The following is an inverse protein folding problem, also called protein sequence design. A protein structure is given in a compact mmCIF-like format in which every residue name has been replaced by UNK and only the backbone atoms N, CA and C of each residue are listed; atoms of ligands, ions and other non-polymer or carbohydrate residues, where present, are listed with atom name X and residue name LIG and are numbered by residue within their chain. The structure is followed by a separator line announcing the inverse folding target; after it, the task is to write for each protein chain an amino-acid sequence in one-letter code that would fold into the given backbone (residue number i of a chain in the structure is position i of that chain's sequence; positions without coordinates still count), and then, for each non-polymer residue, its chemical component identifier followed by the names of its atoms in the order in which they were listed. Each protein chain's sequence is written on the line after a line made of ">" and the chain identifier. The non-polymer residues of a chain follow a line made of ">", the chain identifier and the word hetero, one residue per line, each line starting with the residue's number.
data_IF_111163229530
#
_entry.id   IF_111163229530
#
_cell.length_a   1.000
_cell.length_b   1.000
_cell.length_c   1.000
_cell.angle_alpha   90.00
_cell.angle_beta   90.00
_cell.angle_gamma   90.00
#
_symmetry.space_group_name_H-M   'P 1'
#
loop_
_entity.id
_entity.type
_entity.pdbx_description
1 polymer ?
#
# COMPACT_ATOMS: atom_id res chain seq x y z
N UNK A 1 -6.94 15.31 8.14
CA UNK A 1 -5.97 13.94 8.64
C UNK A 1 -6.07 14.22 9.96
N UNK A 2 -5.72 15.03 10.85
CA UNK A 2 -5.67 14.43 11.90
C UNK A 2 -4.35 15.22 13.03
N UNK A 3 -3.90 14.59 14.02
CA UNK A 3 -3.09 15.66 14.85
C UNK A 3 -1.91 15.29 14.26
N UNK A 4 -0.44 16.18 15.15
CA UNK A 4 0.48 16.49 14.44
C UNK A 4 1.66 15.49 14.74
N UNK A 5 1.49 13.75 15.12
CA UNK A 5 2.12 12.59 15.30
C UNK A 5 1.36 12.27 13.99
N UNK A 6 2.40 11.26 13.69
CA UNK A 6 2.37 10.53 12.46
C UNK A 6 1.24 9.65 12.52
N UNK A 7 0.92 9.12 13.47
CA UNK A 7 -0.43 7.99 13.85
C UNK A 7 -1.57 8.37 14.13
N UNK A 8 -1.80 9.36 13.93
CA UNK A 8 -3.06 9.95 13.98
C UNK A 8 -3.05 11.37 12.72
N UNK A 9 -2.06 11.17 12.16
CA UNK A 9 -2.43 11.58 10.65
C UNK A 9 -2.14 10.72 9.40
N UNK A 10 -0.96 10.76 8.86
CA UNK A 10 -0.47 10.42 8.12
C UNK A 10 -0.65 8.59 7.67
N UNK A 11 -0.89 7.77 8.91
CA UNK A 11 -0.55 6.36 9.44
C UNK A 11 -2.28 6.28 9.62
N UNK A 12 -3.10 7.53 9.47
CA UNK A 12 -4.61 7.10 9.95
C UNK A 12 -5.03 6.67 8.33
N UNK A 13 -5.55 5.56 8.41
CA UNK A 13 -6.28 4.74 7.29
C UNK A 13 -7.62 5.20 6.88
N UNK A 14 -8.21 4.85 7.66
CA UNK A 14 -9.93 5.95 7.67
C UNK A 14 -9.63 7.01 7.20
N UNK A 15 -9.06 8.00 8.22
CA UNK A 15 -9.12 9.28 7.88
C UNK A 15 -8.42 9.99 6.30
N UNK A 16 -7.85 9.09 5.76
CA UNK A 16 -7.17 9.28 4.41
C UNK A 16 -8.37 8.58 3.50
N UNK A 17 -8.64 7.58 3.41
CA UNK A 17 -10.20 7.41 2.60
C UNK A 17 -10.91 7.97 2.64
N UNK A 18 -11.37 8.26 3.88
CA UNK A 18 -12.55 9.11 3.77
C UNK A 18 -12.48 10.37 3.42
N UNK A 19 -10.98 10.97 3.55
CA UNK A 19 -11.01 11.94 2.22
C UNK A 19 -10.96 11.77 1.25
N UNK A 20 -10.61 10.90 0.38
CA UNK A 20 -10.49 10.41 -0.62
C UNK A 20 -11.60 10.26 -1.32
N UNK A 21 -12.69 9.63 -0.32
CA UNK A 21 -13.99 10.08 -0.63
C UNK A 21 -14.93 11.36 -1.00
N UNK A 22 -14.29 12.12 -0.11
CA UNK A 22 -14.86 13.00 -0.06
C UNK A 22 -14.66 14.11 -1.23
N UNK A 23 -13.73 13.68 -2.15
CA UNK A 23 -12.83 14.32 -3.04
C UNK A 23 -13.19 13.95 -4.12
N UNK A 24 -13.85 12.70 -4.00
CA UNK A 24 -14.09 12.19 -5.57
C UNK A 24 -13.26 11.83 -5.89
N UNK A 25 -11.95 11.04 -5.56
CA UNK A 25 -10.66 10.93 -6.01
C UNK A 25 -10.51 9.59 -6.71
N UNK A 26 -9.93 8.99 -7.99
CA UNK A 26 -9.87 8.23 -8.64
C UNK A 26 -8.35 7.31 -7.94
N UNK A 27 -7.46 7.51 -7.47
CA UNK A 27 -6.72 7.22 -7.32
C UNK A 27 -5.62 8.05 -6.02
N UNK A 28 -5.13 6.90 -5.17
CA UNK A 28 -4.50 7.51 -4.19
C UNK A 28 -2.62 7.03 -4.82
N UNK A 29 -1.96 8.03 -4.68
CA UNK A 29 -0.50 7.92 -4.64
C UNK A 29 0.41 8.10 -3.23
N UNK A 30 0.99 6.92 -2.64
CA UNK A 30 1.27 6.73 -1.34
C UNK A 30 2.55 7.24 -1.05
N UNK A 31 3.27 7.96 -2.16
CA UNK A 31 5.06 7.99 -2.33
C UNK A 31 5.80 6.84 -1.37
N UNK A 32 6.56 7.14 -0.87
CA UNK A 32 7.26 6.44 0.23
C UNK A 32 7.36 6.43 1.59
N UNK A 33 7.64 5.32 2.37
CA UNK A 33 7.64 4.93 3.72
C UNK A 33 5.59 4.80 4.02
N UNK A 34 5.44 5.22 4.91
CA UNK A 34 3.91 5.13 5.70
C UNK A 34 3.22 3.90 5.27
N UNK A 35 2.30 4.34 4.38
CA UNK A 35 1.42 3.29 3.91
C UNK A 35 1.66 2.64 2.47
N UNK A 36 3.00 3.44 2.07
CA UNK A 36 3.15 2.97 0.60
C UNK A 36 3.62 1.38 0.62
N UNK A 37 4.25 0.38 1.55
CA UNK A 37 3.95 -0.86 2.20
C UNK A 37 3.14 -1.68 2.84
N UNK A 38 2.03 -1.12 2.94
CA UNK A 38 0.90 -1.76 3.79
C UNK A 38 0.28 -2.19 2.97
N UNK A 39 0.03 -3.64 2.89
CA UNK A 39 -0.77 -4.19 2.27
C UNK A 39 -2.32 -4.13 2.73
N UNK A 40 -2.79 -4.02 4.01
CA UNK A 40 -4.19 -3.83 4.24
C UNK A 40 -4.74 -2.56 3.55
N UNK A 41 -3.87 -1.10 3.88
CA UNK A 41 -4.25 -0.31 2.89
C UNK A 41 -4.07 -0.22 1.64
N UNK A 42 -3.59 -1.09 0.77
CA UNK A 42 -4.06 -1.49 -0.77
C UNK A 42 -5.22 -2.06 -0.31
N UNK A 43 -5.34 -3.07 -0.19
CA UNK A 43 -6.72 -3.91 0.03
C UNK A 43 -8.11 -2.94 0.46
N UNK A 44 -7.92 -2.18 1.19
CA UNK A 44 -8.73 -1.03 1.65
C UNK A 44 -9.17 -0.12 0.42
N UNK A 45 -8.24 0.57 -0.21
CA UNK A 45 -8.53 1.16 -1.42
C UNK A 45 -9.07 0.88 -2.64
N UNK A 46 -8.76 -0.73 -2.37
CA UNK A 46 -9.22 -1.80 -4.10
C UNK A 46 -10.60 -1.63 -3.07
N UNK A 47 -11.23 -1.75 -2.13
CA UNK A 47 -12.48 -2.05 -1.17
C UNK A 47 -13.53 -0.56 -1.43
N UNK A 48 -12.93 -0.03 -1.49
CA UNK A 48 -12.77 1.78 -2.09
C UNK A 48 -13.33 2.04 -3.31
N UNK A 49 -13.02 1.35 -4.13
CA UNK A 49 -12.98 1.41 -5.80
C UNK A 49 -11.31 2.64 -6.26
N UNK A 50 -10.76 2.95 -5.17
CA UNK A 50 -9.57 3.68 -5.47
C UNK A 50 -8.84 2.94 -5.80
N UNK A 51 -8.06 3.25 -6.96
CA UNK A 51 -6.90 3.18 -7.43
C UNK A 51 -5.69 3.45 -6.41
N UNK A 52 -4.55 2.30 -6.42
CA UNK A 52 -3.04 2.67 -5.47
C UNK A 52 -2.24 2.58 -6.65
N UNK A 53 -1.23 3.64 -6.38
CA UNK A 53 -0.13 3.95 -7.58
C UNK A 53 0.86 2.81 -6.72
N UNK A 54 0.97 2.25 -6.92
CA UNK A 54 2.35 1.29 -6.00
C UNK A 54 1.86 -0.40 -6.60
N UNK A 55 2.62 -0.78 -6.03
CA UNK A 55 2.62 -2.83 -6.21
C UNK A 55 1.27 -3.20 -5.61
N UNK A 56 0.51 -4.13 -6.15
CA UNK A 56 -0.59 -4.93 -5.22
C UNK A 56 -0.33 -5.43 -4.38
N UNK A 57 -1.20 -5.70 -3.44
CA UNK A 57 -1.13 -6.87 -2.14
C UNK A 57 -0.77 -7.56 -2.45
N UNK A 58 -0.63 -8.69 -3.51
CA UNK A 58 -0.38 -10.22 -4.03
C UNK A 58 1.20 -9.69 -4.13
N UNK A 59 1.62 -8.57 -4.95
CA UNK A 59 3.28 -8.55 -5.14
C UNK A 59 4.03 -8.03 -3.39
N UNK A 60 3.34 -7.31 -2.74
CA UNK A 60 3.31 -7.10 -1.32
C UNK A 60 3.93 -8.46 -0.90
N UNK A 61 2.96 -9.07 -0.81
CA UNK A 61 2.69 -10.14 0.09
C UNK A 61 3.60 -11.38 -0.23
N UNK A 62 4.19 -11.32 -1.38
CA UNK A 62 5.40 -12.13 -1.91
C UNK A 62 6.58 -11.56 -1.55
N UNK A 63 7.11 -10.25 -1.85
CA UNK A 63 7.76 -9.67 -1.17
C UNK A 63 7.97 -9.51 0.33
N UNK A 64 7.04 -9.81 0.72
CA UNK A 64 7.71 -9.58 2.92
C UNK A 64 8.69 -10.65 3.19
N UNK A 65 7.93 -11.46 2.48
CA UNK A 65 9.43 -13.07 2.58
C UNK A 65 10.00 -13.39 1.88
N UNK A 66 11.38 -13.17 2.76
CA UNK A 66 12.77 -13.29 1.87
C UNK A 66 13.04 -14.62 1.33
N UNK A 67 12.82 -15.75 1.98
CA UNK A 67 12.60 -16.60 1.12
C UNK A 67 11.76 -17.20 -0.02
N UNK A 68 10.42 -16.65 0.09
CA UNK A 68 9.78 -17.00 -1.19
C UNK A 68 10.41 -16.14 -1.91
N UNK A 69 10.55 -14.88 -1.53
CA UNK A 69 10.96 -13.94 -2.95
C UNK A 69 12.48 -14.18 -3.36
N UNK A 70 13.16 -14.53 -2.50
CA UNK A 70 14.23 -15.62 -3.49
C UNK A 70 14.16 -16.79 -3.69
N UNK A 71 13.03 -17.35 -3.90
CA UNK A 71 12.33 -18.49 -4.99
C UNK A 71 12.34 -17.99 -6.01
N UNK A 72 11.06 -16.84 -5.52
CA UNK A 72 10.57 -16.53 -7.50
C UNK A 72 11.59 -15.85 -8.26
N UNK A 73 12.57 -15.41 -7.32
CA UNK A 73 13.42 -14.52 -7.99
C UNK A 73 14.79 -16.25 -8.65
N UNK A 74 14.63 -16.88 -8.52
CA UNK A 74 15.31 -18.17 -8.74
C UNK A 74 15.03 -18.53 -9.59
N UNK A 75 13.42 -19.07 -9.68
CA UNK A 75 12.06 -19.06 -11.08
C UNK A 75 12.34 -18.32 -11.79
N UNK A 76 12.56 -17.36 -12.07
CA UNK A 76 12.89 -15.95 -12.90
C UNK A 76 13.88 -16.34 -13.59
N UNK A 77 14.80 -17.02 -13.29
CA UNK A 77 15.98 -16.84 -13.54
C UNK A 77 16.86 -15.42 -12.95
N UNK A 78 16.64 -15.02 -12.17
CA UNK A 78 17.46 -13.68 -11.10
C UNK A 78 18.34 -14.37 -10.45
N UNK A 79 19.70 -13.64 -10.72
CA UNK A 79 21.19 -14.26 -9.92
C UNK A 79 20.59 -13.57 -8.12
N UNK A 80 20.67 -14.70 -6.96
CA UNK A 80 20.45 -14.55 -5.67
C UNK A 80 21.52 -15.02 -4.73
#
# INVERSE_FOLDING_TARGET
>A
IGGAKSSESYLNIPAIISAAELFEADAIFPGYGFLSENQNFVEICSHHSLEFIGPSAKVMALMSDKSKAKSVMKEAGMPV
#
